data_IF_153788366303
#
_entry.id   IF_153788366303
#
_cell.length_a   1.000
_cell.length_b   1.000
_cell.length_c   1.000
_cell.angle_alpha   90.00
_cell.angle_beta   90.00
_cell.angle_gamma   90.00
#
_symmetry.space_group_name_H-M   'P 1'
#
loop_
_entity.id
_entity.type
_entity.pdbx_description
1 polymer ?
#
# COMPACT_ATOMS: atom_id res chain seq x y z
N UNK A 1 7.24 -3.13 -6.63
CA UNK A 1 7.11 -2.71 -5.49
C UNK A 1 6.98 -3.75 -4.41
N UNK A 2 7.74 -3.80 -3.36
CA UNK A 2 7.97 -4.75 -2.35
C UNK A 2 7.37 -4.22 -1.19
N UNK A 3 6.22 -4.48 -1.29
CA UNK A 3 5.52 -4.14 0.37
C UNK A 3 5.22 -5.32 1.41
N UNK A 4 5.65 -6.27 1.88
CA UNK A 4 4.85 -7.30 2.78
C UNK A 4 3.96 -6.83 3.62
N UNK A 5 3.42 -7.81 3.81
CA UNK A 5 1.56 -7.51 4.42
C UNK A 5 2.56 -7.89 5.88
N UNK A 6 2.17 -6.86 6.92
CA UNK A 6 2.66 -6.93 8.57
C UNK A 6 2.03 -8.27 8.61
N UNK A 7 2.82 -8.89 10.08
CA UNK A 7 2.23 -9.84 11.06
C UNK A 7 0.72 -10.09 11.33
N UNK A 8 -0.30 -10.54 11.22
CA UNK A 8 -1.85 -10.57 11.94
C UNK A 8 -2.38 -9.78 10.66
N UNK A 9 -1.96 -9.37 9.35
CA UNK A 9 -2.78 -8.99 8.49
C UNK A 9 -3.71 -9.34 8.22
N UNK A 10 -5.00 -9.26 7.38
CA UNK A 10 -5.76 -10.37 6.46
C UNK A 10 -5.40 -10.06 5.00
N UNK A 11 -5.24 -11.26 4.42
CA UNK A 11 -4.65 -10.65 3.15
C UNK A 11 -5.64 -11.84 2.19
N UNK A 12 -5.75 -11.50 0.71
CA UNK A 12 -6.68 -12.12 -0.23
C UNK A 12 -5.55 -13.15 -1.36
N UNK A 13 -5.51 -14.76 -1.17
CA UNK A 13 -5.08 -15.53 -1.26
C UNK A 13 -5.89 -16.10 -3.33
N UNK A 14 -5.02 -16.40 -3.79
CA UNK A 14 -5.23 -16.65 -5.10
C UNK A 14 -4.89 -18.24 -5.07
N UNK A 15 -5.65 -18.79 -5.42
CA UNK A 15 -5.32 -20.44 -6.27
C UNK A 15 -5.73 -20.40 -7.79
N UNK A 16 -4.61 -20.19 -8.41
CA UNK A 16 -3.92 -20.60 -9.96
C UNK A 16 -4.45 -22.18 -10.13
N UNK A 17 -4.60 -23.05 -9.90
CA UNK A 17 -5.07 -24.28 -10.11
C UNK A 17 -6.43 -24.85 -9.03
N UNK A 18 -7.10 -25.62 -9.49
CA UNK A 18 -8.38 -26.07 -8.49
C UNK A 18 -7.91 -27.21 -7.81
N UNK A 19 -6.86 -26.88 -6.53
CA UNK A 19 -6.84 -27.74 -5.48
C UNK A 19 -5.56 -27.90 -4.66
N UNK A 20 -4.19 -27.81 -5.84
CA UNK A 20 -2.87 -28.49 -6.03
C UNK A 20 -1.76 -28.17 -5.71
N UNK A 21 -1.70 -26.30 -5.91
CA UNK A 21 -0.61 -25.84 -5.31
C UNK A 21 -0.85 -24.73 -4.21
N UNK A 22 0.41 -24.45 -3.59
CA UNK A 22 0.37 -23.46 -2.78
C UNK A 22 -0.43 -22.25 -3.52
N UNK A 23 -1.47 -21.19 -2.94
CA UNK A 23 -2.15 -20.13 -2.87
C UNK A 23 -0.86 -18.92 -2.67
N UNK A 24 -1.04 -17.94 -3.65
CA UNK A 24 -0.16 -16.40 -3.61
C UNK A 24 -0.89 -15.68 -2.88
N UNK A 25 -0.24 -14.60 -1.94
CA UNK A 25 -0.60 -13.84 -2.02
C UNK A 25 -0.89 -12.41 -2.82
N UNK A 26 -2.44 -11.76 -3.08
CA UNK A 26 -2.69 -10.63 -4.27
C UNK A 26 -2.81 -9.58 -3.67
N UNK A 27 -2.95 -9.52 -2.41
CA UNK A 27 -2.94 -8.27 -1.33
C UNK A 27 -3.54 -8.40 0.07
N UNK A 28 -3.99 -6.80 0.39
CA UNK A 28 -4.47 -6.90 2.09
C UNK A 28 -5.56 -6.70 1.74
N UNK A 29 -6.69 -6.71 2.97
CA UNK A 29 -7.98 -5.76 2.94
C UNK A 29 -7.67 -4.45 3.87
N UNK A 30 -8.25 -3.63 3.46
CA UNK A 30 -8.13 -2.36 3.27
C UNK A 30 -8.66 -1.74 4.76
N UNK A 31 -8.10 -1.47 5.56
CA UNK A 31 -9.18 -1.25 6.58
C UNK A 31 -9.62 0.10 7.38
N UNK A 32 -8.80 0.90 6.95
CA UNK A 32 -9.46 2.34 6.81
C UNK A 32 -9.55 3.31 5.67
N UNK A 33 -10.38 2.29 4.44
CA UNK A 33 -10.94 3.36 3.65
C UNK A 33 -11.82 4.25 3.51
N UNK A 34 -12.91 3.91 4.90
CA UNK A 34 -13.75 5.28 5.16
C UNK A 34 -13.04 6.39 5.69
N UNK A 35 -12.44 6.04 6.61
CA UNK A 35 -11.53 7.42 7.51
C UNK A 35 -10.48 7.70 6.63
N UNK A 36 -10.07 7.32 5.80
CA UNK A 36 -9.09 7.66 4.67
C UNK A 36 -8.97 8.93 3.88
N UNK A 37 -8.74 9.63 3.86
CA UNK A 37 -8.93 10.91 2.98
C UNK A 37 -8.35 11.22 1.87
N UNK A 38 -7.04 10.55 1.53
CA UNK A 38 -6.51 10.29 0.66
C UNK A 38 -7.63 9.09 -0.53
N UNK A 39 -8.12 8.65 0.28
CA UNK A 39 -9.10 7.52 -0.82
C UNK A 39 -9.82 8.11 -1.56
N UNK A 40 -10.56 9.45 -0.93
CA UNK A 40 -11.82 10.38 -1.10
C UNK A 40 -11.94 10.70 -2.52
N UNK A 41 -10.58 11.12 -2.97
CA UNK A 41 -10.34 11.73 -4.76
C UNK A 41 -9.97 10.55 -5.35
N UNK A 42 -10.10 10.02 -6.19
CA UNK A 42 -10.04 8.75 -7.06
C UNK A 42 -8.40 9.29 -8.10
N UNK A 43 -8.97 10.69 -7.99
CA UNK A 43 -7.71 11.36 -9.14
C UNK A 43 -6.51 11.16 -8.56
N UNK A 44 -6.42 11.30 -7.28
CA UNK A 44 -5.01 11.19 -6.14
C UNK A 44 -5.04 9.51 -6.45
N UNK A 45 -3.21 9.53 -5.86
CA UNK A 45 -2.90 8.27 -5.92
C UNK A 45 -2.15 8.43 -4.38
N UNK A 46 -2.04 7.64 -3.40
CA UNK A 46 -0.96 7.76 -2.35
C UNK A 46 -0.51 6.36 -2.59
N UNK A 47 0.88 6.59 -1.85
CA UNK A 47 1.68 5.47 -1.31
C UNK A 47 2.36 5.69 0.34
N UNK A 48 1.84 5.26 1.04
CA UNK A 48 2.50 5.58 2.64
C UNK A 48 3.01 4.46 3.76
N UNK A 49 3.86 4.48 3.63
CA UNK A 49 4.42 3.42 4.89
C UNK A 49 4.00 3.19 6.07
N UNK A 50 3.92 2.92 6.87
CA UNK A 50 3.25 2.92 8.40
C UNK A 50 4.66 3.76 9.63
N UNK A 51 6.15 3.91 8.82
CA UNK A 51 6.67 5.12 10.06
C UNK A 51 6.57 6.35 8.90
N UNK A 52 5.39 6.90 8.33
CA UNK A 52 4.95 8.02 7.81
C UNK A 52 5.72 8.86 6.69
N UNK A 53 6.36 7.93 5.96
CA UNK A 53 7.21 7.91 4.23
C UNK A 53 5.70 7.78 3.35
N UNK A 54 5.70 8.40 2.56
CA UNK A 54 4.57 9.15 1.48
C UNK A 54 5.39 9.84 0.05
N UNK A 55 4.73 9.00 -0.90
CA UNK A 55 4.83 8.95 -2.06
C UNK A 55 2.97 9.85 -2.38
N UNK A 56 2.98 11.03 -2.97
CA UNK A 56 1.39 11.26 -3.16
C UNK A 56 2.01 11.72 -4.62
N UNK A 57 1.20 10.90 -5.79
CA UNK A 57 0.85 11.01 -7.14
C UNK A 57 -0.43 11.61 -7.33
N UNK A 58 -0.28 13.07 -7.68
CA UNK A 58 -1.48 14.16 -7.95
C UNK A 58 -1.37 14.18 -9.51
N UNK A 59 -2.56 14.86 -10.21
CA UNK A 59 -2.56 15.05 -11.65
C UNK A 59 -1.23 16.06 -11.34
N UNK A 60 -1.47 16.82 -11.00
CA UNK A 60 -0.14 17.93 -11.40
C UNK A 60 1.09 18.14 -10.85
N UNK A 61 1.15 16.73 -9.39
CA UNK A 61 2.37 17.09 -8.55
C UNK A 61 2.86 15.52 -8.61
N UNK A 62 4.14 15.74 -8.29
CA UNK A 62 5.13 14.18 -7.53
C UNK A 62 5.24 14.60 -6.43
N UNK A 63 5.38 14.36 -5.33
CA UNK A 63 5.73 14.65 -3.97
C UNK A 63 6.25 13.08 -3.36
N UNK A 64 7.37 13.83 -2.62
CA UNK A 64 8.06 12.39 -1.73
C UNK A 64 8.54 13.17 -0.23
N UNK A 65 7.63 11.96 0.74
CA UNK A 65 7.86 13.01 2.01
C UNK A 65 8.56 11.88 3.24
N UNK A 66 9.81 12.62 3.50
CA UNK A 66 10.33 11.15 4.66
C UNK A 66 9.73 11.35 5.89
N UNK A 67 9.37 9.98 6.47
CA UNK A 67 8.55 9.75 7.40
C UNK A 67 9.75 9.42 8.78
N UNK A 68 11.19 9.57 8.81
CA UNK A 68 12.21 8.88 9.71
C UNK A 68 13.04 10.30 9.21
N UNK A 69 13.94 10.25 10.45
CA UNK A 69 15.05 11.33 10.41
C UNK A 69 16.38 11.06 9.81
N UNK A 70 16.29 10.06 9.24
CA UNK A 70 17.38 8.83 7.87
C UNK A 70 16.62 10.02 6.51
N UNK A 71 18.32 10.65 5.57
CA UNK A 71 17.83 11.75 4.84
C UNK A 71 16.82 10.14 3.37
N UNK A 72 16.24 10.84 2.78
CA UNK A 72 15.66 9.96 2.04
C UNK A 72 16.37 9.70 0.85
N UNK A 73 16.90 8.80 0.46
CA UNK A 73 17.50 8.62 -0.90
C UNK A 73 16.74 8.41 -2.06
N UNK A 74 16.31 9.20 -3.03
CA UNK A 74 16.13 9.11 -4.74
C UNK A 74 16.63 9.08 -5.42
#
# INVERSE_FOLDING_TARGET
MYAMPSIGESVRLYFSSGGNEEPIVTGCVRKNGDTCEGTSNTKNRYFQSEHGSEIEMLPGALNIKGGSKEPLSI
#
